data_IF_470943907634
#
_entry.id   IF_470943907634
#
_cell.length_a   1.000
_cell.length_b   1.000
_cell.length_c   1.000
_cell.angle_alpha   90.00
_cell.angle_beta   90.00
_cell.angle_gamma   90.00
#
_symmetry.space_group_name_H-M   'P 1'
#
loop_
_entity.id
_entity.type
_entity.pdbx_description
1 polymer ?
#
# COMPACT_ATOMS: atom_id res chain seq x y z
N UNK A 1 -6.10 63.19 -31.74
CA UNK A 1 -6.25 62.89 -30.25
C UNK A 1 -4.07 62.32 -30.37
N UNK A 2 -3.80 63.09 -29.28
CA UNK A 2 -2.46 63.11 -29.05
C UNK A 2 -1.75 61.24 -28.89
N UNK A 3 -0.86 61.05 -29.23
CA UNK A 3 -0.25 60.00 -29.45
C UNK A 3 0.34 59.68 -28.46
N UNK A 4 0.32 59.29 -27.41
CA UNK A 4 0.83 58.24 -26.18
C UNK A 4 2.14 57.93 -26.33
N UNK A 5 2.99 57.87 -25.54
CA UNK A 5 4.09 56.24 -25.76
C UNK A 5 3.48 55.10 -25.19
N UNK A 6 3.90 54.00 -25.59
CA UNK A 6 3.29 52.74 -25.19
C UNK A 6 3.66 52.74 -23.72
N UNK A 7 2.56 51.86 -22.81
CA UNK A 7 3.05 51.96 -21.35
C UNK A 7 4.22 50.40 -21.09
N UNK A 8 4.47 49.95 -22.13
CA UNK A 8 5.21 48.81 -22.02
C UNK A 8 6.87 49.03 -21.64
N UNK A 9 6.52 50.43 -22.22
CA UNK A 9 7.95 51.56 -22.34
C UNK A 9 8.64 51.55 -20.72
N UNK A 10 8.01 51.92 -19.44
CA UNK A 10 7.79 52.10 -18.03
C UNK A 10 7.51 50.78 -17.62
N UNK A 11 6.53 50.03 -17.74
CA UNK A 11 6.23 48.28 -16.83
C UNK A 11 5.42 47.40 -17.91
N UNK A 12 6.14 45.89 -17.96
CA UNK A 12 5.98 45.16 -18.68
C UNK A 12 5.24 44.34 -17.70
N UNK A 13 3.71 43.89 -17.76
CA UNK A 13 3.07 42.88 -17.17
C UNK A 13 2.74 41.38 -17.75
N UNK A 14 3.30 40.53 -17.57
CA UNK A 14 3.07 39.30 -18.02
C UNK A 14 2.35 38.46 -17.28
N UNK A 15 0.89 37.72 -18.24
CA UNK A 15 0.36 36.42 -17.30
C UNK A 15 0.58 35.15 -17.81
N UNK A 16 1.18 34.70 -16.78
CA UNK A 16 2.14 33.14 -16.99
C UNK A 16 0.99 32.19 -16.34
N UNK A 17 0.29 31.71 -17.01
CA UNK A 17 -0.29 30.32 -16.69
C UNK A 17 0.54 29.38 -16.03
N UNK A 18 -0.18 29.18 -14.67
CA UNK A 18 0.63 27.91 -13.90
C UNK A 18 0.80 26.76 -14.56
N UNK A 19 1.56 25.98 -14.19
CA UNK A 19 1.70 25.04 -14.26
C UNK A 19 0.41 23.59 -12.95
N UNK A 20 0.13 22.80 -14.03
CA UNK A 20 -1.03 21.56 -13.28
C UNK A 20 -0.04 20.89 -11.88
N UNK A 21 -0.44 20.61 -10.80
CA UNK A 21 0.28 20.00 -10.20
C UNK A 21 -0.52 18.69 -10.63
N UNK A 22 0.81 17.79 -10.05
CA UNK A 22 0.82 16.12 -10.27
C UNK A 22 -0.05 15.74 -9.02
N UNK A 23 -0.61 14.50 -9.43
CA UNK A 23 -1.71 13.66 -8.33
C UNK A 23 -0.72 12.38 -7.46
N UNK A 24 -1.08 12.59 -6.27
CA UNK A 24 -0.90 11.19 -5.77
C UNK A 24 -1.33 10.00 -6.15
N UNK A 25 -0.14 8.96 -6.14
CA UNK A 25 -0.90 7.41 -6.35
C UNK A 25 -1.97 7.08 -5.23
N UNK A 26 -3.51 6.00 -6.00
CA UNK A 26 -4.37 5.46 -5.61
C UNK A 26 -3.43 3.96 -4.55
N UNK A 27 -3.66 4.40 -3.17
CA UNK A 27 -3.18 3.43 -2.32
C UNK A 27 -4.58 2.96 -1.81
N UNK A 28 -5.52 2.58 -2.76
CA UNK A 28 -6.79 1.79 -2.36
C UNK A 28 -7.25 1.08 -4.19
N UNK A 29 -5.66 0.82 -4.64
CA UNK A 29 -6.15 0.45 -5.97
C UNK A 29 -5.77 -1.33 -5.97
N UNK A 30 -6.65 -2.39 -6.18
CA UNK A 30 -6.45 -3.55 -6.47
C UNK A 30 -6.04 -3.82 -7.81
N UNK A 31 -5.26 -5.23 -8.30
CA UNK A 31 -5.28 -5.56 -9.56
C UNK A 31 -5.59 -7.37 -9.07
N UNK A 32 -6.27 -7.72 -9.85
CA UNK A 32 -6.54 -9.19 -9.38
C UNK A 32 -5.79 -9.65 -11.03
N UNK A 33 -5.25 -10.63 -11.12
CA UNK A 33 -4.59 -11.04 -12.36
C UNK A 33 -4.95 -12.70 -12.65
N UNK A 34 -5.88 -12.68 -13.43
CA UNK A 34 -6.64 -14.40 -13.80
C UNK A 34 -6.03 -14.16 -15.12
N UNK A 35 -5.92 -15.93 -15.02
CA UNK A 35 -5.61 -16.53 -16.48
C UNK A 35 -6.11 -16.83 -17.83
N UNK A 36 -7.75 -16.13 -17.55
CA UNK A 36 -8.64 -15.90 -18.88
C UNK A 36 -7.56 -15.29 -20.16
N UNK A 37 -8.59 -15.59 -21.16
CA UNK A 37 -8.42 -15.08 -22.17
C UNK A 37 -9.39 -14.17 -23.36
N UNK A 38 -10.25 -13.20 -21.97
CA UNK A 38 -11.28 -12.46 -22.33
C UNK A 38 -10.13 -11.10 -23.06
N UNK A 39 -9.54 -10.56 -21.71
CA UNK A 39 -8.73 -9.47 -22.23
C UNK A 39 -7.94 -9.68 -23.03
N UNK A 40 -7.83 -8.84 -24.67
CA UNK A 40 -6.60 -9.00 -25.25
C UNK A 40 -5.36 -9.01 -24.68
N UNK A 41 -3.70 -9.46 -25.24
CA UNK A 41 -2.76 -9.49 -24.83
C UNK A 41 -2.43 -8.05 -25.11
N UNK A 42 -3.07 -7.22 -26.44
CA UNK A 42 -2.59 -5.97 -26.26
C UNK A 42 -3.15 -4.99 -25.43
N UNK A 43 -4.10 -5.07 -25.03
CA UNK A 43 -4.65 -4.37 -23.60
C UNK A 43 -3.92 -4.43 -21.67
N UNK A 44 -3.62 -5.77 -21.94
CA UNK A 44 -3.02 -6.30 -20.69
C UNK A 44 -3.90 -6.19 -19.43
N UNK A 45 -4.60 -5.02 -18.98
CA UNK A 45 -5.08 -4.44 -17.98
C UNK A 45 -6.27 -3.56 -18.41
N UNK A 46 -7.60 -4.12 -17.35
CA UNK A 46 -8.82 -3.05 -17.83
C UNK A 46 -9.15 -2.34 -16.36
N UNK A 47 -9.42 -1.77 -16.21
CA UNK A 47 -10.16 -1.27 -15.21
C UNK A 47 -11.70 -1.49 -15.10
N UNK A 48 -12.37 -1.76 -13.88
CA UNK A 48 -13.81 -2.26 -13.77
C UNK A 48 -14.20 -1.24 -12.52
N UNK A 49 -15.39 -0.52 -12.56
CA UNK A 49 -15.84 0.01 -11.22
C UNK A 49 -17.19 -1.03 -10.54
N UNK A 50 -17.50 -2.24 -11.37
CA UNK A 50 -18.91 -2.95 -10.83
C UNK A 50 -18.38 -4.44 -11.02
N UNK A 51 -18.87 -5.53 -10.28
CA UNK A 51 -18.41 -6.88 -10.54
C UNK A 51 -19.59 -7.30 -11.90
N UNK A 52 -20.39 -6.58 -11.83
CA UNK A 52 -22.02 -7.00 -13.20
C UNK A 52 -20.73 -6.60 -14.67
N UNK A 53 -20.15 -5.80 -14.55
CA UNK A 53 -19.21 -5.53 -15.85
C UNK A 53 -18.13 -6.36 -16.16
N UNK A 54 -18.00 -6.76 -15.26
CA UNK A 54 -16.92 -8.40 -15.18
C UNK A 54 -17.58 -9.84 -15.63
N UNK A 55 -19.31 -9.44 -14.76
CA UNK A 55 -19.65 -10.53 -14.86
C UNK A 55 -20.23 -10.40 -16.84
N UNK A 56 -20.41 -9.78 -17.46
CA UNK A 56 -21.04 -9.52 -19.07
C UNK A 56 -19.60 -9.99 -19.65
N UNK A 57 -18.28 -9.11 -19.38
CA UNK A 57 -17.24 -9.99 -20.00
C UNK A 57 -16.56 -11.17 -19.92
N UNK A 58 -16.25 -11.95 -18.46
CA UNK A 58 -16.34 -12.88 -18.54
C UNK A 58 -16.68 -14.09 -17.85
N UNK A 59 -18.04 -13.71 -17.75
CA UNK A 59 -19.18 -14.56 -17.18
C UNK A 59 -18.95 -14.57 -15.98
N UNK A 60 -20.68 -15.10 -15.13
CA UNK A 60 -20.24 -15.29 -13.62
C UNK A 60 -19.56 -16.33 -13.01
N UNK A 61 -19.00 -17.21 -13.52
CA UNK A 61 -18.27 -18.76 -13.27
C UNK A 61 -17.07 -18.35 -13.03
N UNK A 62 -16.67 -17.71 -13.83
CA UNK A 62 -15.10 -16.81 -13.92
C UNK A 62 -14.64 -16.51 -12.49
N UNK A 63 -12.96 -16.80 -12.38
CA UNK A 63 -13.05 -16.55 -11.21
C UNK A 63 -12.16 -14.91 -10.95
N UNK A 64 -12.06 -14.66 -12.30
CA UNK A 64 -12.35 -13.30 -12.26
C UNK A 64 -13.98 -12.30 -11.45
N UNK A 65 -14.60 -12.71 -11.84
CA UNK A 65 -16.20 -12.41 -11.43
C UNK A 65 -16.32 -12.80 -10.01
N UNK A 66 -15.78 -13.90 -9.63
CA UNK A 66 -15.82 -14.32 -7.93
C UNK A 66 -15.20 -13.66 -7.42
N UNK A 67 -13.82 -13.29 -7.85
CA UNK A 67 -12.94 -12.31 -6.83
C UNK A 67 -13.31 -11.48 -6.82
N UNK A 68 -13.80 -10.78 -7.92
CA UNK A 68 -14.81 -9.35 -7.80
C UNK A 68 -15.55 -9.21 -6.84
N UNK A 69 -16.52 -10.05 -6.93
CA UNK A 69 -17.61 -10.38 -5.48
C UNK A 69 -17.29 -10.09 -4.01
N UNK A 70 -16.37 -10.55 -4.05
CA UNK A 70 -15.63 -10.34 -2.70
C UNK A 70 -14.87 -9.27 -2.45
N UNK A 71 -14.07 -8.99 -3.43
CA UNK A 71 -13.87 -7.00 -3.33
C UNK A 71 -14.67 -5.62 -3.36
N UNK A 72 -16.16 -6.33 -4.13
CA UNK A 72 -16.97 -5.24 -3.81
C UNK A 72 -17.99 -5.19 -3.09
N UNK A 73 -18.06 -6.41 -2.25
CA UNK A 73 -19.11 -6.64 -0.99
C UNK A 73 -18.63 -5.70 0.34
N UNK A 74 -17.89 -5.16 0.26
CA UNK A 74 -16.97 -4.46 1.59
C UNK A 74 -17.71 -3.12 2.14
N UNK A 75 -17.71 -3.10 3.27
CA UNK A 75 -18.27 -1.55 3.82
C UNK A 75 -17.17 -1.25 4.65
N UNK A 76 -16.86 0.32 3.73
CA UNK A 76 -17.33 0.94 2.71
C UNK A 76 -16.58 0.19 1.22
N UNK A 77 -17.84 0.52 0.14
CA UNK A 77 -17.13 -0.39 -0.52
C UNK A 77 -16.27 0.10 -1.59
N UNK A 78 -14.98 -0.16 -2.02
CA UNK A 78 -14.12 -0.25 -3.07
C UNK A 78 -14.92 0.31 -4.64
N UNK A 79 -14.43 1.12 -4.64
CA UNK A 79 -14.51 2.03 -6.16
C UNK A 79 -14.12 1.36 -7.07
N UNK A 80 -13.07 0.86 -7.38
CA UNK A 80 -12.30 0.23 -8.80
C UNK A 80 -11.84 -0.88 -8.46
N UNK A 81 -11.67 -2.14 -9.23
CA UNK A 81 -10.66 -2.70 -9.69
C UNK A 81 -10.09 -3.16 -11.02
N UNK A 82 -8.79 -3.29 -10.42
CA UNK A 82 -8.00 -3.88 -12.21
C UNK A 82 -8.27 -5.21 -12.18
N UNK A 83 -8.38 -5.72 -13.72
CA UNK A 83 -8.33 -6.79 -13.74
C UNK A 83 -6.85 -7.11 -15.04
N UNK A 84 -6.27 -7.81 -14.33
CA UNK A 84 -4.77 -8.42 -15.73
C UNK A 84 -4.79 -9.32 -15.90
N UNK A 85 -4.42 -9.98 -17.15
CA UNK A 85 -4.45 -10.40 -17.60
C UNK A 85 -3.06 -11.36 -17.53
N UNK A 86 -2.64 -12.77 -17.18
CA UNK A 86 -1.33 -13.53 -17.18
C UNK A 86 -1.74 -14.53 -18.50
N UNK A 87 -0.85 -14.41 -19.24
CA UNK A 87 -0.76 -14.81 -20.54
C UNK A 87 -0.13 -16.54 -20.43
N UNK A 88 -0.79 -17.61 -19.77
CA UNK A 88 -0.15 -18.79 -19.59
C UNK A 88 -1.11 -19.98 -20.99
N UNK A 89 -2.04 -18.82 -21.73
CA UNK A 89 -2.97 -19.55 -22.68
C UNK A 89 -3.19 -18.68 -23.93
N UNK A 90 -2.80 -19.53 -25.04
CA UNK A 90 -3.46 -18.56 -26.12
C UNK A 90 -4.62 -18.74 -27.02
N UNK A 91 -5.51 -18.15 -27.02
CA UNK A 91 -6.53 -18.01 -28.09
C UNK A 91 -5.70 -18.55 -29.40
N UNK A 92 -6.56 -19.37 -30.21
CA UNK A 92 -6.74 -19.72 -31.77
C UNK A 92 -6.30 -18.07 -32.73
N UNK A 93 -6.87 -16.91 -32.30
CA UNK A 93 -6.65 -15.83 -32.67
C UNK A 93 -5.63 -15.27 -32.34
N UNK A 94 -4.29 -15.28 -31.47
CA UNK A 94 -3.63 -14.74 -30.56
C UNK A 94 -2.22 -15.07 -31.14
N UNK A 95 -1.23 -14.55 -30.97
CA UNK A 95 0.13 -15.06 -31.29
C UNK A 95 1.17 -14.15 -30.41
N UNK A 96 2.07 -15.14 -30.11
CA UNK A 96 2.96 -14.94 -29.17
C UNK A 96 3.72 -15.46 -28.26
N UNK A 97 4.74 -15.64 -27.43
CA UNK A 97 4.74 -16.20 -26.12
C UNK A 97 3.75 -16.50 -25.22
N UNK A 98 4.05 -17.68 -24.72
CA UNK A 98 2.99 -17.88 -23.20
C UNK A 98 4.14 -17.41 -21.80
N UNK A 99 3.72 -16.72 -21.15
CA UNK A 99 4.60 -16.43 -19.88
C UNK A 99 4.24 -17.49 -18.47
N UNK A 100 5.94 -17.05 -17.46
CA UNK A 100 5.53 -17.50 -16.56
C UNK A 100 4.84 -16.30 -15.43
N UNK A 101 4.37 -16.75 -14.68
CA UNK A 101 3.53 -15.92 -13.52
C UNK A 101 4.56 -14.87 -13.22
N UNK A 102 5.97 -14.80 -13.10
CA UNK A 102 6.97 -13.96 -12.82
C UNK A 102 7.16 -12.61 -13.87
N UNK A 103 7.04 -13.69 -15.35
CA UNK A 103 7.21 -12.87 -16.63
C UNK A 103 5.77 -11.77 -16.64
N UNK A 104 4.39 -12.13 -16.42
CA UNK A 104 3.34 -11.52 -16.29
C UNK A 104 3.17 -10.47 -15.44
N UNK A 105 3.69 -10.56 -13.94
CA UNK A 105 4.01 -9.84 -12.82
C UNK A 105 5.04 -8.56 -13.51
N UNK A 106 6.10 -9.02 -14.06
CA UNK A 106 6.98 -7.74 -14.22
C UNK A 106 6.52 -6.92 -15.30
N UNK A 107 5.41 -7.70 -16.11
CA UNK A 107 5.05 -6.42 -17.18
C UNK A 107 4.25 -5.74 -16.89
N UNK A 108 3.34 -6.16 -15.73
CA UNK A 108 2.03 -5.39 -14.58
C UNK A 108 3.25 -4.27 -13.99
N UNK A 109 4.21 -4.46 -13.85
CA UNK A 109 5.23 -3.36 -12.63
C UNK A 109 5.27 -2.27 -13.55
N UNK A 110 5.08 -1.73 -14.73
CA UNK A 110 5.29 -0.81 -15.63
C UNK A 110 3.93 0.16 -15.87
N UNK A 111 2.99 -0.49 -15.37
CA UNK A 111 1.26 -0.01 -14.78
C UNK A 111 1.76 0.79 -13.69
N UNK A 112 1.76 1.98 -13.69
CA UNK A 112 1.95 2.74 -12.15
C UNK A 112 0.20 3.01 -11.07
N UNK A 113 -0.73 2.54 -12.10
CA UNK A 113 -2.38 2.27 -11.55
C UNK A 113 -2.62 1.92 -10.63
N UNK A 114 -1.93 0.57 -9.84
CA UNK A 114 -2.71 -0.18 -9.05
C UNK A 114 -1.42 -0.45 -7.73
N UNK A 115 -2.28 -0.64 -7.02
CA UNK A 115 -1.00 -0.73 -5.42
C UNK A 115 -1.01 -2.47 -4.99
N UNK A 116 -2.16 -3.17 -4.71
CA UNK A 116 -2.48 -4.29 -4.64
C UNK A 116 -2.50 -5.40 -5.42
N UNK A 117 -1.58 -6.87 -5.50
CA UNK A 117 -2.26 -7.85 -6.47
C UNK A 117 -2.42 -8.91 -5.99
N UNK A 118 -3.61 -9.47 -6.67
CA UNK A 118 -3.95 -11.27 -5.67
C UNK A 118 -4.24 -11.75 -6.86
N UNK A 119 -4.35 -13.66 -6.85
CA UNK A 119 -4.47 -13.81 -7.99
C UNK A 119 -5.85 -14.44 -7.82
N UNK A 120 -6.32 -14.32 -9.45
CA UNK A 120 -7.94 -15.16 -10.08
C UNK A 120 -8.04 -16.06 -10.61
N UNK A 121 -7.37 -17.36 -10.47
CA UNK A 121 -7.04 -17.81 -11.06
C UNK A 121 -7.83 -19.77 -10.71
N UNK A 122 -8.35 -20.62 -11.47
CA UNK A 122 -9.14 -21.40 -11.01
C UNK A 122 -8.02 -22.51 -10.03
N UNK A 123 -8.22 -23.39 -8.87
CA UNK A 123 -7.36 -24.71 -8.02
C UNK A 123 -6.61 -24.80 -8.74
N UNK A 124 -7.15 -25.60 -10.02
CA UNK A 124 -5.99 -26.47 -10.92
C UNK A 124 -4.88 -25.78 -11.43
N UNK A 125 -5.04 -24.61 -11.75
CA UNK A 125 -4.13 -23.97 -12.01
C UNK A 125 -3.12 -22.82 -11.41
N UNK A 126 -3.76 -23.38 -9.92
CA UNK A 126 -2.99 -22.08 -9.24
C UNK A 126 -1.30 -22.30 -8.85
N UNK A 127 -0.96 -21.05 -9.02
CA UNK A 127 0.92 -21.37 -8.99
C UNK A 127 1.54 -21.78 -7.52
N UNK A 128 2.63 -23.02 -7.70
CA UNK A 128 3.36 -23.29 -7.18
C UNK A 128 3.77 -22.42 -5.79
N UNK A 129 4.31 -22.82 -5.04
CA UNK A 129 5.31 -21.98 -4.00
C UNK A 129 6.50 -21.27 -4.27
N UNK A 130 6.84 -21.79 -5.65
CA UNK A 130 8.19 -21.38 -5.69
C UNK A 130 7.68 -20.23 -6.60
N UNK A 131 6.64 -20.28 -7.37
CA UNK A 131 6.51 -19.10 -8.41
C UNK A 131 5.79 -17.72 -7.15
N UNK A 132 4.93 -18.08 -6.52
CA UNK A 132 4.47 -17.42 -5.03
C UNK A 132 5.83 -16.14 -4.97
N UNK A 133 6.30 -17.11 -4.11
CA UNK A 133 7.99 -16.57 -3.61
C UNK A 133 8.60 -15.94 -4.52
N UNK A 134 8.90 -16.37 -5.88
CA UNK A 134 9.22 -15.40 -7.41
C UNK A 134 8.60 -14.07 -7.05
N UNK A 135 7.09 -14.43 -7.19
CA UNK A 135 6.64 -12.87 -7.38
C UNK A 135 6.54 -12.42 -6.15
N UNK A 136 6.82 -12.71 -4.88
CA UNK A 136 7.29 -11.60 -3.82
C UNK A 136 8.11 -11.50 -3.64
N UNK A 137 8.93 -12.04 -4.55
CA UNK A 137 10.24 -11.25 -4.15
C UNK A 137 10.76 -10.14 -5.27
N UNK A 138 9.57 -9.80 -6.49
CA UNK A 138 9.73 -9.18 -7.53
C UNK A 138 9.11 -7.95 -6.81
N UNK A 139 7.83 -8.34 -6.28
CA UNK A 139 6.98 -7.28 -5.32
C UNK A 139 8.17 -6.13 -4.26
N UNK A 140 9.04 -6.95 -3.51
CA UNK A 140 9.28 -6.96 -2.73
C UNK A 140 10.63 -6.04 -3.48
N UNK A 141 11.01 -5.87 -4.71
CA UNK A 141 12.34 -5.52 -5.68
C UNK A 141 11.71 -4.15 -6.12
N UNK A 142 10.09 -4.16 -6.07
CA UNK A 142 9.55 -2.94 -7.41
C UNK A 142 10.07 -1.59 -6.66
N UNK A 143 10.45 -0.39 -7.62
CA UNK A 143 10.66 0.69 -7.20
C UNK A 143 9.52 1.59 -6.63
N UNK A 144 8.52 0.87 -7.37
CA UNK A 144 7.65 2.12 -6.95
C UNK A 144 6.40 0.90 -5.84
N UNK A 145 6.20 0.98 -4.96
CA UNK A 145 5.65 0.25 -3.97
C UNK A 145 4.29 -0.20 -4.48
N UNK A 146 4.25 -1.71 -4.21
CA UNK A 146 3.35 -2.82 -4.50
C UNK A 146 3.16 -3.36 -2.98
N UNK A 147 1.63 -4.49 -3.09
CA UNK A 147 2.01 -5.56 -2.21
C UNK A 147 1.33 -6.70 -2.88
N UNK A 148 1.59 -7.54 -2.20
CA UNK A 148 0.62 -9.16 -2.41
C UNK A 148 0.01 -9.35 -1.48
N UNK A 149 -1.52 -9.86 -1.90
CA UNK A 149 -1.60 -10.78 -1.07
C UNK A 149 -2.19 -12.50 -1.75
N UNK A 150 -1.74 -13.00 -0.63
CA UNK A 150 -1.75 -14.26 -1.17
C UNK A 150 -2.89 -14.93 -0.28
N UNK A 151 -4.10 -16.02 -0.94
CA UNK A 151 -4.72 -16.60 0.26
C UNK A 151 -4.06 -18.46 -0.11
N UNK A 152 -4.27 -19.02 0.84
CA UNK A 152 -3.48 -20.05 1.02
C UNK A 152 -4.87 -21.40 1.73
N UNK A 153 -4.86 -22.77 1.03
CA UNK A 153 -5.71 -23.61 1.81
C UNK A 153 -5.13 -24.84 2.43
N UNK A 154 -3.89 -24.53 1.98
CA UNK A 154 -2.50 -25.88 2.60
C UNK A 154 -2.54 -26.32 3.99
N UNK A 155 -3.42 -27.21 4.27
CA UNK A 155 -4.02 -27.85 5.73
C UNK A 155 -2.35 -27.69 6.44
N UNK A 156 -1.23 -28.10 5.75
CA UNK A 156 0.14 -27.87 6.35
C UNK A 156 0.92 -26.59 7.04
N UNK A 157 0.63 -25.41 6.87
CA UNK A 157 0.57 -24.47 7.48
C UNK A 157 -0.40 -24.06 9.44
N UNK A 158 -0.90 -24.73 9.32
CA UNK A 158 -1.44 -25.17 11.07
C UNK A 158 -0.97 -26.08 11.46
N UNK A 159 0.23 -26.29 11.00
CA UNK A 159 1.10 -27.73 12.15
C UNK A 159 2.35 -26.91 12.07
N UNK A 160 2.39 -26.62 13.70
CA UNK A 160 4.00 -26.41 13.97
C UNK A 160 5.15 -26.95 13.88
N UNK A 161 4.87 -28.45 13.16
CA UNK A 161 5.55 -29.03 13.12
C UNK A 161 6.43 -29.29 11.50
N UNK A 162 5.41 -28.44 10.88
CA UNK A 162 6.11 -28.33 9.58
C UNK A 162 6.94 -26.89 9.12
N UNK A 163 7.76 -27.07 8.60
CA UNK A 163 8.78 -25.64 8.17
C UNK A 163 9.24 -25.62 7.28
N UNK A 164 8.25 -26.22 6.30
CA UNK A 164 7.89 -26.05 4.62
C UNK A 164 6.99 -25.66 3.87
N UNK A 165 5.79 -25.37 4.82
CA UNK A 165 4.75 -24.65 4.09
C UNK A 165 5.24 -23.52 3.46
N UNK A 166 4.18 -22.91 2.90
CA UNK A 166 4.74 -21.52 2.03
C UNK A 166 4.53 -20.42 2.50
N UNK A 167 3.86 -19.99 4.31
CA UNK A 167 3.80 -18.80 4.74
C UNK A 167 5.09 -19.23 6.04
N UNK A 168 6.00 -20.32 5.75
CA UNK A 168 7.13 -20.36 6.99
C UNK A 168 8.18 -20.04 5.42
N UNK A 169 8.22 -20.10 4.25
CA UNK A 169 9.46 -19.73 3.78
C UNK A 169 9.03 -18.18 3.64
N UNK A 170 7.72 -18.11 2.83
CA UNK A 170 7.64 -16.60 3.08
C UNK A 170 8.16 -15.57 4.31
N UNK A 171 8.08 -15.87 5.58
CA UNK A 171 8.08 -15.51 6.42
C UNK A 171 9.95 -15.59 6.62
N UNK A 172 10.39 -16.88 6.50
CA UNK A 172 11.57 -16.93 6.59
C UNK A 172 12.68 -15.69 5.48
N UNK A 173 12.04 -15.75 4.49
CA UNK A 173 12.46 -14.48 3.20
C UNK A 173 12.58 -12.85 4.08
N UNK A 174 11.62 -12.77 4.73
CA UNK A 174 11.02 -11.33 5.40
C UNK A 174 10.57 -10.64 4.50
N UNK A 175 9.50 -11.18 3.60
CA UNK A 175 9.14 -10.03 3.16
C UNK A 175 8.30 -9.19 3.70
N UNK A 176 8.68 -8.14 3.51
CA UNK A 176 7.49 -6.92 4.10
C UNK A 176 6.41 -6.04 3.12
N UNK A 177 6.61 -6.69 2.00
CA UNK A 177 5.00 -6.54 0.84
C UNK A 177 4.54 -7.82 0.63
N UNK A 178 4.37 -8.98 1.24
CA UNK A 178 3.63 -10.18 0.77
C UNK A 178 2.86 -10.13 2.42
N UNK A 179 1.47 -10.35 2.12
CA UNK A 179 0.55 -10.79 3.09
C UNK A 179 0.17 -12.28 2.53
N UNK A 180 0.07 -13.25 3.73
CA UNK A 180 -0.44 -14.58 3.31
C UNK A 180 -1.60 -14.72 4.27
N UNK A 181 -2.89 -14.81 4.21
CA UNK A 181 -3.94 -15.80 4.76
C UNK A 181 -4.27 -16.65 4.76
N UNK A 182 -4.78 -17.82 5.70
CA UNK A 182 -5.10 -19.30 5.48
C UNK A 182 -6.62 -19.20 5.41
N UNK A 183 -7.36 -20.40 4.18
CA UNK A 183 -8.62 -19.95 4.42
C UNK A 183 -8.64 -21.11 3.56
N UNK A 184 -9.59 -22.54 4.45
CA UNK A 184 -9.75 -23.61 3.95
C UNK A 184 -11.08 -23.56 3.34
N UNK A 185 -11.98 -22.60 3.02
CA UNK A 185 -13.32 -22.42 2.66
C UNK A 185 -13.31 -21.35 0.80
N UNK A 186 -12.33 -20.11 0.94
CA UNK A 186 -11.80 -19.62 -0.14
C UNK A 186 -10.80 -19.20 -0.03
N UNK A 187 -10.86 -19.20 -1.94
CA UNK A 187 -9.35 -18.34 -2.32
C UNK A 187 -8.91 -17.09 -2.26
N UNK A 188 -10.25 -16.38 -1.80
CA UNK A 188 -10.13 -15.18 -1.96
C UNK A 188 -10.50 -13.92 -0.50
N UNK A 189 -9.49 -15.08 0.51
CA UNK A 189 -10.09 -13.87 1.73
C UNK A 189 -9.01 -13.44 2.02
N UNK A 190 -8.06 -13.41 1.56
CA UNK A 190 -7.16 -12.25 1.73
C UNK A 190 -7.03 -11.33 0.81
N UNK A 191 -7.93 -10.94 -0.10
CA UNK A 191 -8.38 -9.93 -1.26
C UNK A 191 -9.83 -9.10 -0.23
N UNK A 192 -10.64 -9.88 0.51
CA UNK A 192 -11.50 -9.38 1.37
C UNK A 192 -10.80 -8.79 2.09
N UNK A 193 -9.94 -8.92 2.75
CA UNK A 193 -9.15 -7.88 3.73
C UNK A 193 -8.86 -6.71 2.94
N UNK A 194 -8.14 -7.11 1.86
CA UNK A 194 -7.30 -6.10 1.13
C UNK A 194 -8.48 -5.06 1.06
N UNK A 195 -9.84 -5.36 0.52
CA UNK A 195 -11.00 -4.26 0.10
C UNK A 195 -11.40 -3.88 1.81
N UNK A 196 -11.14 -4.35 2.64
CA UNK A 196 -11.35 -3.95 3.69
C UNK A 196 -10.22 -2.54 3.71
N UNK A 197 -8.68 -2.76 3.84
CA UNK A 197 -8.16 -2.21 4.18
C UNK A 197 -7.88 -0.74 2.79
N UNK A 198 -8.04 -0.87 1.86
CA UNK A 198 -7.82 -0.19 0.57
C UNK A 198 -9.42 0.85 0.32
N UNK A 199 -10.38 0.94 1.24
CA UNK A 199 -10.95 1.85 1.66
C UNK A 199 -10.78 3.14 2.45
N UNK A 200 -9.32 2.97 3.49
CA UNK A 200 -8.84 3.97 4.45
C UNK A 200 -8.86 5.21 3.22
N UNK A 201 -9.52 6.30 3.72
CA UNK A 201 -8.75 7.44 3.38
C UNK A 201 -8.25 8.54 3.84
N UNK A 202 -7.02 8.32 3.29
CA UNK A 202 -5.90 9.13 4.08
C UNK A 202 -5.64 10.58 4.36
N UNK A 203 -6.78 11.05 3.65
CA UNK A 203 -7.29 12.82 3.60
C UNK A 203 -7.94 12.98 4.43
N UNK A 204 -8.77 11.81 5.11
CA UNK A 204 -9.97 12.03 6.28
C UNK A 204 -9.74 12.33 7.56
N UNK A 205 -10.36 12.47 8.50
CA UNK A 205 -10.03 12.30 9.75
C UNK A 205 -10.08 10.81 10.66
N UNK A 206 -9.17 10.54 11.03
CA UNK A 206 -9.74 9.45 12.04
C UNK A 206 -9.61 7.95 10.96
N UNK A 207 -9.31 7.85 9.89
CA UNK A 207 -9.81 6.87 9.16
C UNK A 207 -8.61 5.52 8.97
N UNK A 208 -7.47 5.42 9.07
CA UNK A 208 -6.77 4.94 8.95
C UNK A 208 -7.21 3.13 10.38
N UNK A 209 -7.14 2.41 9.89
CA UNK A 209 -7.74 1.16 10.08
C UNK A 209 -6.41 0.17 10.61
N UNK A 210 -6.75 -0.85 11.60
CA UNK A 210 -5.56 -2.01 12.06
C UNK A 210 -6.55 -3.20 11.05
N UNK A 211 -6.15 -4.20 10.48
CA UNK A 211 -6.73 -5.13 9.89
C UNK A 211 -7.58 -5.99 10.96
N UNK A 212 -6.44 -6.68 12.19
CA UNK A 212 -7.16 -7.32 12.96
C UNK A 212 -8.68 -6.56 13.56
N UNK A 213 -9.66 -7.83 13.99
CA UNK A 213 -11.47 -6.99 14.61
C UNK A 213 -11.80 -7.30 13.23
N UNK A 214 -11.37 -7.17 12.47
CA UNK A 214 -12.29 -7.13 10.95
C UNK A 214 -13.10 -8.25 10.33
N UNK A 215 -14.00 -8.21 9.96
CA UNK A 215 -14.98 -8.87 9.44
C UNK A 215 -14.62 -9.38 7.88
N UNK A 216 -14.99 -10.01 7.33
CA UNK A 216 -14.41 -10.36 6.02
C UNK A 216 -15.67 -10.72 5.08
N UNK A 217 -16.38 -10.24 4.23
CA UNK A 217 -18.05 -10.44 3.87
C UNK A 217 -17.77 -11.06 2.90
N UNK A 218 -18.78 -12.53 2.09
CA UNK A 218 -18.30 -13.47 1.55
C UNK A 218 -17.44 -14.31 2.48
N UNK A 219 -16.31 -14.76 2.90
CA UNK A 219 -15.63 -15.76 3.74
C UNK A 219 -16.14 -16.25 4.85
N UNK A 220 -16.22 -17.65 4.71
CA UNK A 220 -16.61 -18.00 5.85
C UNK A 220 -15.35 -18.26 6.89
N UNK A 221 -15.71 -18.05 8.03
CA UNK A 221 -14.35 -18.16 8.94
C UNK A 221 -14.40 -19.78 9.30
N UNK A 222 -12.80 -19.74 9.90
CA UNK A 222 -12.42 -21.11 10.42
C UNK A 222 -12.70 -21.23 11.83
N UNK A 223 -12.92 -22.40 12.43
CA UNK A 223 -12.85 -22.89 13.21
C UNK A 223 -11.97 -24.01 13.78
N UNK A 224 -10.82 -23.36 14.51
CA UNK A 224 -9.14 -24.13 14.81
C UNK A 224 -8.92 -23.87 15.98
N UNK A 225 -8.51 -24.61 16.65
CA UNK A 225 -7.88 -24.71 17.93
C UNK A 225 -6.69 -23.83 18.06
N UNK A 226 -6.60 -23.63 19.59
CA UNK A 226 -5.38 -22.59 19.94
C UNK A 226 -4.08 -23.37 19.60
N UNK A 227 -3.49 -24.42 19.71
CA UNK A 227 -2.43 -24.82 18.76
C UNK A 227 -1.95 -24.25 17.38
N UNK A 228 -3.10 -24.35 16.86
CA UNK A 228 -3.24 -24.08 14.85
C UNK A 228 -3.20 -22.45 15.21
N UNK A 229 -3.88 -21.94 16.08
CA UNK A 229 -3.92 -20.69 16.20
C UNK A 229 -2.15 -19.92 16.33
N UNK A 230 -1.81 -20.92 17.28
CA UNK A 230 -0.39 -19.76 17.54
C UNK A 230 0.54 -20.83 16.68
N UNK A 231 0.49 -21.69 15.48
CA UNK A 231 1.24 -22.16 14.72
C UNK A 231 1.41 -20.74 13.45
N UNK A 232 0.08 -20.59 13.66
CA UNK A 232 -0.36 -19.43 11.73
C UNK A 232 0.73 -18.16 12.90
N UNK A 233 0.23 -17.82 13.85
CA UNK A 233 0.98 -16.40 14.70
C UNK A 233 2.11 -16.65 14.35
N UNK A 234 2.65 -17.72 14.58
CA UNK A 234 4.66 -17.90 14.73
C UNK A 234 4.46 -18.04 13.38
N UNK A 235 4.07 -18.21 12.10
CA UNK A 235 3.92 -18.13 10.97
C UNK A 235 4.13 -16.75 9.96
N UNK A 236 3.49 -15.61 10.86
CA UNK A 236 3.04 -14.68 10.33
C UNK A 236 1.81 -15.14 9.42
N UNK A 237 1.08 -15.57 9.20
CA UNK A 237 0.06 -16.30 8.49
C UNK A 237 -1.15 -15.48 9.06
N UNK A 238 -2.09 -14.99 8.91
CA UNK A 238 -3.13 -14.78 8.74
C UNK A 238 -4.41 -15.30 9.01
N UNK A 239 -5.97 -15.58 9.70
CA UNK A 239 -6.83 -15.96 9.51
C UNK A 239 -7.99 -15.66 9.92
N UNK A 240 -9.19 -15.84 9.62
CA UNK A 240 -10.82 -14.80 9.56
C UNK A 240 -11.18 -16.10 10.66
N UNK A 241 -11.16 -16.38 11.84
CA UNK A 241 -11.68 -17.11 12.96
C UNK A 241 -12.58 -16.58 13.74
N UNK A 242 -13.58 -17.94 14.16
CA UNK A 242 -14.70 -17.39 15.26
C UNK A 242 -13.75 -17.57 16.64
N UNK A 243 -14.66 -16.48 17.65
CA UNK A 243 -14.55 -16.52 18.78
C UNK A 243 -15.40 -17.52 19.87
N UNK A 244 -15.67 -17.69 21.04
CA UNK A 244 -16.33 -17.86 21.92
C UNK A 244 -17.30 -16.94 22.14
N UNK A 245 -17.09 -15.82 21.89
CA UNK A 245 -18.71 -14.68 21.92
C UNK A 245 -19.37 -14.28 20.93
N UNK A 246 -18.92 -15.18 20.10
CA UNK A 246 -19.81 -15.49 18.78
C UNK A 246 -19.79 -14.41 17.61
N UNK A 247 -18.04 -14.15 17.38
CA UNK A 247 -17.74 -12.84 16.87
C UNK A 247 -16.45 -13.65 16.22
N UNK A 248 -16.92 -13.54 14.43
CA UNK A 248 -15.47 -13.88 14.01
C UNK A 248 -14.73 -12.63 13.43
N UNK A 249 -13.35 -12.79 13.46
CA UNK A 249 -12.95 -11.50 13.09
C UNK A 249 -11.38 -12.41 12.56
N UNK A 250 -10.96 -11.00 11.64
CA UNK A 250 -9.41 -11.38 11.55
C UNK A 250 -8.48 -11.40 12.17
N UNK A 251 -7.53 -12.33 12.34
CA UNK A 251 -5.88 -12.37 12.65
C UNK A 251 -4.57 -12.48 12.54
N UNK A 252 -3.66 -11.85 12.29
CA UNK A 252 -3.55 -10.68 13.09
C UNK A 252 -3.56 -9.20 12.37
N UNK A 253 -3.74 -9.55 11.20
CA UNK A 253 -3.30 -8.29 10.47
C UNK A 253 -2.34 -8.26 9.64
N UNK A 254 -0.89 -9.22 9.82
CA UNK A 254 0.49 -8.76 10.05
C UNK A 254 1.00 -8.98 8.36
N UNK A 255 2.02 -9.03 8.14
CA UNK A 255 3.08 -9.02 6.83
C UNK A 255 3.83 -9.78 6.90
N UNK A 256 4.29 -10.91 6.24
CA UNK A 256 4.93 -11.61 6.13
C UNK A 256 6.15 -11.94 7.19
N UNK A 257 6.81 -10.40 7.09
CA UNK A 257 7.89 -10.27 7.69
C UNK A 257 7.96 -9.76 9.41
N UNK A 258 6.19 -9.62 9.58
CA UNK A 258 5.96 -8.95 10.65
C UNK A 258 5.46 -7.71 11.07
N UNK A 259 5.80 -7.02 10.28
CA UNK A 259 5.28 -5.73 10.25
C UNK A 259 3.58 -5.81 10.25
N UNK A 260 2.92 -4.63 11.28
CA UNK A 260 1.24 -4.81 10.98
C UNK A 260 0.96 -4.00 9.17
N UNK A 261 0.25 -4.66 8.86
CA UNK A 261 -0.57 -4.16 7.50
C UNK A 261 -0.53 -2.59 7.42
N UNK A 262 -1.30 -2.22 8.31
CA UNK A 262 -1.53 -0.72 8.31
C UNK A 262 -0.80 0.09 8.73
N UNK A 263 0.35 -0.07 8.94
CA UNK A 263 1.95 0.31 9.23
C UNK A 263 2.34 0.72 7.58
N UNK A 264 2.35 -0.60 6.83
CA UNK A 264 3.10 -0.85 5.87
C UNK A 264 2.32 -0.03 5.00
N UNK A 265 1.06 0.02 4.83
CA UNK A 265 -0.28 0.69 3.81
C UNK A 265 0.07 2.06 4.03
N UNK A 266 0.26 2.74 5.29
CA UNK A 266 0.02 3.79 5.52
C UNK A 266 1.75 4.58 5.48
N UNK A 267 2.74 3.88 5.05
CA UNK A 267 3.99 4.65 5.28
C UNK A 267 4.22 4.64 3.81
N UNK A 268 3.66 3.60 2.92
CA UNK A 268 3.73 3.64 1.60
C UNK A 268 2.97 4.73 0.88
N UNK A 269 1.39 5.17 1.32
CA UNK A 269 1.03 6.25 0.94
C UNK A 269 1.73 7.53 1.27
N UNK A 270 2.57 7.47 2.36
CA UNK A 270 3.28 8.84 3.01
C UNK A 270 4.52 9.48 2.46
N UNK A 271 5.37 8.28 2.20
CA UNK A 271 5.99 8.15 0.94
C UNK A 271 5.44 8.89 -0.34
N UNK A 272 4.86 7.95 -0.78
CA UNK A 272 4.20 8.46 -2.43
C UNK A 272 3.21 10.18 -2.14
N UNK A 273 2.92 10.26 -0.89
CA UNK A 273 2.64 11.88 -0.93
C UNK A 273 3.63 12.83 -0.64
N UNK A 274 4.25 12.52 0.50
CA UNK A 274 5.99 13.35 0.07
C UNK A 274 6.92 13.75 -0.90
N UNK A 275 6.82 12.58 -1.63
CA UNK A 275 7.37 12.37 -2.82
C UNK A 275 7.13 13.84 -4.02
N UNK A 276 5.57 13.69 -4.15
CA UNK A 276 4.29 14.29 -4.85
C UNK A 276 4.70 15.96 -4.61
N UNK A 277 4.51 16.01 -3.17
CA UNK A 277 4.32 17.29 -2.67
C UNK A 277 5.63 18.06 -2.89
N UNK A 278 6.96 17.06 -2.29
CA UNK A 278 7.92 17.96 -2.34
C UNK A 278 8.54 18.32 -4.43
N UNK A 279 8.05 17.39 -5.24
CA UNK A 279 7.79 17.40 -6.46
C UNK A 279 7.16 18.46 -7.30
N UNK A 280 5.49 18.71 -6.70
CA UNK A 280 5.06 19.84 -7.31
C UNK A 280 5.26 21.57 -6.72
N UNK A 281 6.06 21.30 -5.35
CA UNK A 281 6.56 22.53 -5.29
C UNK A 281 7.68 22.66 -5.61
N UNK A 282 8.67 22.21 -6.42
CA UNK A 282 9.50 22.04 -7.21
C UNK A 282 9.16 22.95 -8.72
N UNK A 283 7.90 22.14 -9.15
CA UNK A 283 7.84 21.89 -10.47
C UNK A 283 6.44 23.29 -10.83
N UNK A 284 5.32 23.32 -9.51
CA UNK A 284 4.41 24.51 -10.09
C UNK A 284 4.92 25.93 -9.27
N UNK A 285 6.53 25.92 -8.96
CA UNK A 285 6.63 27.18 -9.08
C UNK A 285 7.09 28.44 -9.89
N UNK A 286 6.63 29.38 -10.03
CA UNK A 286 6.34 30.66 -11.20
C UNK A 286 8.17 30.79 -11.28
N UNK A 287 8.73 30.99 -10.23
CA UNK A 287 10.17 31.78 -10.09
C UNK A 287 11.04 30.50 -9.82
N UNK A 288 12.11 30.81 -9.49
CA UNK A 288 13.09 29.69 -8.77
C UNK A 288 13.31 29.56 -7.13
N UNK A 289 13.24 28.32 -7.02
CA UNK A 289 13.50 28.45 -5.50
C UNK A 289 14.65 28.07 -5.19
N UNK A 290 15.02 29.18 -4.65
CA UNK A 290 16.75 29.53 -4.39
C UNK A 290 16.73 28.29 -3.70
N UNK A 291 18.83 28.48 -4.07
CA UNK A 291 19.35 27.09 -3.12
C UNK A 291 19.86 27.70 -1.80
N UNK A 292 19.20 28.39 -1.13
CA UNK A 292 18.95 29.23 0.21
C UNK A 292 18.40 28.68 1.59
N UNK A 293 18.51 28.60 2.73
CA UNK A 293 17.78 28.51 3.60
C UNK A 293 16.59 28.56 3.31
N UNK A 294 15.68 30.00 3.21
CA UNK A 294 14.75 29.94 2.87
C UNK A 294 13.58 29.08 1.79
N UNK A 295 14.82 28.60 0.47
CA UNK A 295 14.15 27.85 -0.62
C UNK A 295 13.76 26.46 0.48
N UNK A 296 14.88 25.79 1.06
CA UNK A 296 14.79 24.49 2.07
C UNK A 296 13.41 25.13 2.88
N UNK A 297 13.34 26.10 3.30
CA UNK A 297 12.25 26.32 4.28
C UNK A 297 10.74 26.01 3.29
N UNK A 298 10.79 26.52 2.28
CA UNK A 298 9.71 26.52 1.42
C UNK A 298 9.27 24.84 1.51
N UNK A 299 10.13 24.13 0.68
CA UNK A 299 10.20 22.75 0.45
C UNK A 299 9.75 22.19 1.81
N UNK A 300 10.04 22.42 2.73
CA UNK A 300 9.93 21.60 4.64
C UNK A 300 8.00 22.20 4.96
N UNK A 301 8.18 23.27 4.66
CA UNK A 301 6.81 23.43 4.57
C UNK A 301 5.21 23.09 3.86
N UNK A 302 5.50 22.69 2.43
CA UNK A 302 4.81 22.22 2.03
C UNK A 302 5.01 20.27 2.21
N UNK A 303 6.04 19.89 2.49
CA UNK A 303 6.28 18.65 2.89
C UNK A 303 5.08 18.04 4.39
N UNK A 304 5.43 19.68 5.32
CA UNK A 304 4.69 19.12 6.24
C UNK A 304 2.96 19.53 6.32
N UNK A 305 2.67 20.02 5.44
CA UNK A 305 1.22 20.08 5.03
C UNK A 305 0.83 18.42 4.33
N UNK A 306 1.53 17.74 4.26
CA UNK A 306 1.26 16.11 4.03
C UNK A 306 1.52 15.14 5.35
N UNK A 307 2.26 15.78 6.48
CA UNK A 307 2.64 14.89 7.59
C UNK A 307 1.62 15.55 8.12
N UNK A 308 1.20 16.95 8.53
CA UNK A 308 -0.49 17.12 9.12
C UNK A 308 -1.65 16.00 8.65
N UNK A 309 -1.66 16.06 7.45
CA UNK A 309 -2.29 14.83 7.28
C UNK A 309 -2.29 13.57 7.59
N UNK A 310 -1.14 13.24 7.38
CA UNK A 310 -0.71 11.74 8.60
C UNK A 310 -1.25 11.68 10.02
N UNK A 311 -1.28 13.08 10.56
CA UNK A 311 -1.11 13.00 12.05
C UNK A 311 -2.91 12.95 12.08
N UNK A 312 -3.49 14.13 11.01
CA UNK A 312 -4.70 14.22 10.95
C UNK A 312 -5.37 12.60 10.62
N UNK A 313 -5.43 12.11 9.95
CA UNK A 313 -6.01 10.86 9.49
C UNK A 313 -5.54 9.24 10.38
N UNK A 314 -4.58 9.81 11.11
CA UNK A 314 -4.69 8.83 12.62
C UNK A 314 -3.40 8.11 11.98
N UNK A 315 -2.45 7.84 11.12
CA UNK A 315 -1.57 7.49 10.91
C UNK A 315 -0.47 7.94 11.78
N UNK A 316 -0.16 9.10 11.92
CA UNK A 316 0.82 9.83 13.58
C UNK A 316 0.27 10.20 14.35
N UNK A 317 0.68 9.77 15.98
CA UNK A 317 0.28 10.46 17.03
C UNK A 317 1.10 11.36 17.81
N UNK A 318 1.05 11.76 18.66
CA UNK A 318 1.96 12.73 19.81
C UNK A 318 2.76 11.91 20.66
N UNK A 319 3.98 11.65 20.90
CA UNK A 319 4.53 11.18 21.93
C UNK A 319 5.95 11.36 21.91
N UNK A 320 6.65 10.36 22.29
CA UNK A 320 8.18 10.60 22.93
C UNK A 320 9.12 9.97 21.54
N UNK A 321 10.10 10.47 21.10
CA UNK A 321 10.77 10.30 20.20
C UNK A 321 12.12 9.32 21.15
N UNK A 322 11.84 7.87 20.49
CA UNK A 322 12.72 7.11 20.72
C UNK A 322 13.88 6.45 20.02
N UNK A 323 13.80 6.81 18.75
CA UNK A 323 14.93 7.10 18.10
C UNK A 323 16.40 7.69 18.47
N UNK A 324 17.35 7.51 17.68
CA UNK A 324 18.88 8.38 17.81
C UNK A 324 18.79 10.01 17.70
N UNK A 325 19.60 10.42 17.75
CA UNK A 325 19.57 11.81 17.63
C UNK A 325 18.94 12.22 16.12
N UNK A 326 19.00 13.26 15.62
CA UNK A 326 18.37 13.81 14.28
C UNK A 326 18.15 15.49 14.75
N UNK A 327 19.59 15.84 14.11
CA UNK A 327 19.47 17.94 14.02
C UNK A 327 19.01 18.53 15.77
N UNK A 328 18.52 19.09 16.18
CA UNK A 328 17.96 19.07 17.61
C UNK A 328 17.46 18.36 18.08
N UNK A 329 16.54 16.99 17.50
CA UNK A 329 15.65 15.97 18.14
C UNK A 329 16.76 15.34 18.87
N UNK A 330 16.63 14.75 20.42
CA UNK A 330 17.09 13.74 21.05
C UNK A 330 16.26 12.76 21.31
N UNK A 331 17.13 11.49 22.22
CA UNK A 331 15.78 10.56 22.30
C UNK A 331 15.82 10.91 23.20
N UNK A 332 14.39 10.95 23.82
CA UNK A 332 13.19 11.21 25.20
C UNK A 332 12.34 12.69 24.72
N UNK A 333 12.35 13.45 24.11
CA UNK A 333 12.23 14.41 23.26
C UNK A 333 10.47 14.20 22.97
N UNK A 334 9.95 15.14 23.01
CA UNK A 334 8.49 15.18 22.65
C UNK A 334 7.90 15.64 21.36
N UNK A 335 7.57 14.93 20.73
CA UNK A 335 7.02 15.19 19.17
C UNK A 335 6.12 15.54 19.38
N UNK A 336 5.35 17.15 19.28
CA UNK A 336 4.26 17.29 20.02
C UNK A 336 2.67 17.25 18.75
N UNK A 337 3.86 17.10 17.30
CA UNK A 337 2.91 17.11 16.33
C UNK A 337 2.61 15.77 15.89
N UNK A 338 3.25 14.57 16.47
CA UNK A 338 3.51 13.42 16.24
C UNK A 338 5.01 13.23 15.48
N UNK A 339 5.62 14.64 14.44
CA UNK A 339 6.79 14.57 13.67
C UNK A 339 8.18 15.42 13.84
N UNK A 340 8.90 15.47 13.33
CA UNK A 340 9.98 16.57 13.34
C UNK A 340 10.32 16.67 12.10
N UNK A 341 10.58 17.77 11.49
CA UNK A 341 11.36 17.98 10.17
C UNK A 341 12.72 18.92 10.41
N UNK A 342 14.02 18.24 9.76
CA UNK A 342 14.85 18.96 9.56
C UNK A 342 15.99 18.99 8.30
N UNK A 343 16.49 20.03 8.26
CA UNK A 343 17.00 20.12 7.26
C UNK A 343 19.10 20.83 7.68
N UNK A 344 19.85 20.65 6.84
CA UNK A 344 21.00 21.40 7.73
C UNK A 344 20.69 22.76 6.83
N UNK A 345 22.00 23.41 7.15
CA UNK A 345 22.40 24.93 6.15
C UNK A 345 22.61 24.94 5.03
N UNK A 346 22.09 25.38 3.92
CA UNK A 346 22.88 25.24 2.37
C UNK A 346 24.52 25.07 2.56
N UNK A 347 24.96 26.68 3.27
CA UNK A 347 25.82 26.85 3.89
C UNK A 347 27.25 25.72 4.33
N UNK A 348 26.86 24.20 4.55
CA UNK A 348 27.27 23.22 4.79
C UNK A 348 27.36 22.25 3.51
N UNK A 349 26.53 22.61 2.51
CA UNK A 349 26.16 21.63 1.22
C UNK A 349 27.53 21.97 0.80
N UNK A 350 27.99 20.68 0.31
CA UNK A 350 29.57 20.05 -0.67
C UNK A 350 29.30 21.24 -1.68
N UNK A 351 30.22 22.12 -2.25
CA UNK A 351 30.33 22.92 -3.35
C UNK A 351 29.54 21.95 -4.80
N UNK A 352 30.05 20.94 -4.84
CA UNK A 352 30.07 20.29 -6.09
C UNK A 352 28.50 20.16 -6.03
N UNK A 353 27.61 19.47 -4.79
CA UNK A 353 26.14 19.11 -4.93
C UNK A 353 25.26 20.46 -5.03
N UNK A 354 26.17 21.98 -5.03
CA UNK A 354 25.59 23.21 -5.07
C UNK A 354 25.58 23.56 -6.80
N UNK A 355 26.66 23.15 -7.06
CA UNK A 355 26.90 23.38 -8.52
C UNK A 355 26.00 22.53 -9.42
N UNK A 356 25.58 21.45 -8.88
CA UNK A 356 25.01 20.36 -9.76
C UNK A 356 23.58 20.87 -9.24
N UNK A 357 23.32 21.41 -8.70
CA UNK A 357 21.58 22.19 -8.02
C UNK A 357 21.05 21.43 -7.10
N UNK A 358 21.74 20.79 -6.75
CA UNK A 358 20.89 19.50 -5.26
C UNK A 358 20.24 20.51 -4.09
N UNK A 359 19.30 19.95 -3.91
CA UNK A 359 18.91 20.43 -2.47
C UNK A 359 19.31 20.04 -1.31
N UNK A 360 18.93 20.55 -0.42
CA UNK A 360 19.73 19.76 0.85
C UNK A 360 18.78 18.58 1.24
N UNK A 361 19.65 17.69 1.94
CA UNK A 361 18.18 16.68 2.15
C UNK A 361 17.49 17.40 3.03
N UNK A 362 15.91 16.83 2.91
CA UNK A 362 15.26 17.04 4.49
C UNK A 362 15.28 15.69 5.03
N UNK A 363 15.28 15.60 6.39
CA UNK A 363 14.91 14.49 7.12
C UNK A 363 13.85 15.02 8.15
N UNK A 364 13.07 13.98 8.05
CA UNK A 364 11.36 13.55 8.97
C UNK A 364 11.39 12.51 10.12
N UNK A 365 11.56 12.86 11.17
CA UNK A 365 11.19 11.96 12.11
C UNK A 365 10.12 11.63 12.56
N UNK A 366 9.07 10.81 12.90
CA UNK A 366 7.84 10.78 12.78
C UNK A 366 7.60 9.36 13.89
N UNK A 367 6.30 9.46 14.71
CA UNK A 367 5.97 8.39 15.45
C UNK A 367 4.05 8.00 15.03
N UNK A 368 4.37 6.98 14.95
CA UNK A 368 3.20 6.15 14.60
C UNK A 368 2.43 5.97 15.47
N UNK A 369 0.83 6.16 15.27
CA UNK A 369 -0.23 5.79 16.19
C UNK A 369 0.32 4.62 16.42
N UNK A 370 0.08 3.86 16.12
CA UNK A 370 0.07 2.04 16.41
C UNK A 370 -1.13 1.80 16.76
N UNK A 371 -1.69 -0.09 16.68
CA UNK A 371 -2.83 0.19 17.23
C UNK A 371 -3.05 -1.25 18.40
N UNK A 372 -3.46 -1.08 19.35
CA UNK A 372 -3.58 -1.58 20.12
C UNK A 372 -4.66 -3.20 19.89
N UNK A 373 -3.77 -3.96 19.93
CA UNK A 373 -3.80 -5.57 19.51
C UNK A 373 -4.36 -6.28 20.63
N UNK A 374 -4.02 -5.77 21.88
CA UNK A 374 -3.96 -6.96 23.19
C UNK A 374 -3.87 -6.07 24.56
N UNK A 375 -4.72 -6.96 25.47
CA UNK A 375 -4.75 -6.06 26.85
C UNK A 375 -4.75 -6.86 27.89
N UNK A 376 -4.53 -6.33 29.05
CA UNK A 376 -4.33 -7.07 30.23
C UNK A 376 -5.21 -6.60 30.98
N UNK A 377 -5.87 -6.77 32.17
CA UNK A 377 -6.79 -5.72 33.24
C UNK A 377 -6.27 -6.46 34.76
N UNK A 378 -6.08 -6.26 35.17
CA UNK A 378 -5.56 -6.56 36.43
C UNK A 378 -6.28 -6.16 37.60
N UNK A 379 -7.32 -6.30 38.77
CA UNK A 379 -8.62 -6.31 39.45
C UNK A 379 -7.73 -6.29 41.01
N UNK A 380 -7.14 -5.33 42.07
CA UNK A 380 -7.12 -5.69 43.28
C UNK A 380 -8.15 -5.20 44.30
N UNK A 381 -8.52 -5.86 44.58
CA UNK A 381 -9.82 -5.60 45.42
C UNK A 381 -9.32 -5.74 46.71
N UNK A 382 -9.11 -4.04 47.56
CA UNK A 382 -9.26 -3.85 49.03
C UNK A 382 -10.03 -4.07 49.79
N UNK A 383 -10.42 -5.20 50.90
CA UNK A 383 -11.76 -4.66 52.08
C UNK A 383 -12.08 -3.64 52.71
#
# INVERSE_FOLDING_TARGET
MAKGLPLNRVTNVTVTLSARAAQGRNFGSMLILGNSTVIPITERLRLYSDPADIGDDFGVDSEEYKAAVVWFSQSPRPTQLYVGRWIDSLTSAESGPTETLLQAVNALLDYNSWYGLHLAVPVADYPDDADLISVSSAIESATVSRILAITSSEADILSSAVETDLATKLKAAKYSRTYIQYSSTSPYAALSAFGRAFTVNFTGSNTTITLKFKQLPGITYETIGTSQANALEAKNCNVYVYYENDTAILEQGVMCNGDFFDERHGLDWLQNAVQTADYNTLYTSTTKIPQTDAGTTTRIANIEKVLDVADKSGLFAPGIWTGGPMGQLGTGDTLTKGYYTWADTVDNQLQTDREARKGVPIQVAAKLAGAVHYGDVAITVVR
#
